data_IF_562102355661
#
_entry.id   IF_562102355661
#
_cell.length_a   1.000
_cell.length_b   1.000
_cell.length_c   1.000
_cell.angle_alpha   90.00
_cell.angle_beta   90.00
_cell.angle_gamma   90.00
#
_symmetry.space_group_name_H-M   'P 1'
#
loop_
_entity.id
_entity.type
_entity.pdbx_description
1 polymer ?
#
# COMPACT_ATOMS: atom_id res chain seq x y z
N UNK A 1 2.42 6.26 19.23
CA UNK A 1 1.86 6.75 18.20
C UNK A 1 1.26 5.59 17.63
N UNK A 2 0.02 5.52 16.79
CA UNK A 2 -0.53 4.30 16.92
C UNK A 2 0.16 4.10 15.17
N UNK A 3 1.08 2.65 15.33
CA UNK A 3 1.51 2.01 14.70
C UNK A 3 0.75 2.22 12.55
N UNK A 4 -0.26 2.75 12.90
CA UNK A 4 -1.26 2.78 11.51
C UNK A 4 -0.72 4.05 10.89
N UNK A 5 -0.99 4.74 12.04
CA UNK A 5 -0.41 6.19 11.02
C UNK A 5 1.25 6.73 11.36
N UNK A 6 1.89 5.99 12.00
CA UNK A 6 3.44 6.08 11.90
C UNK A 6 3.41 5.57 10.30
N UNK A 7 2.76 4.33 9.94
CA UNK A 7 2.67 3.84 8.55
C UNK A 7 2.22 4.71 7.11
N UNK A 8 1.23 5.10 8.05
CA UNK A 8 0.45 6.69 6.60
C UNK A 8 1.43 7.48 6.38
N UNK A 9 1.98 7.79 7.32
CA UNK A 9 2.98 9.43 7.37
C UNK A 9 4.07 8.66 6.48
N UNK A 10 4.67 7.91 6.73
CA UNK A 10 5.48 7.24 5.85
C UNK A 10 5.77 6.83 4.78
N UNK A 11 4.19 6.47 4.34
CA UNK A 11 4.05 5.96 2.72
C UNK A 11 3.51 6.98 1.91
N UNK A 12 3.31 8.19 2.67
CA UNK A 12 2.75 9.15 2.38
C UNK A 12 4.44 10.28 1.54
N UNK A 13 5.17 9.89 2.63
CA UNK A 13 6.64 10.50 1.79
C UNK A 13 7.31 10.16 0.34
N UNK A 14 6.21 8.89 -0.32
CA UNK A 14 7.10 8.88 -1.71
C UNK A 14 5.66 8.78 -2.54
N UNK A 15 6.39 9.88 -3.54
CA UNK A 15 5.34 10.35 -4.55
C UNK A 15 5.05 9.47 -5.95
N UNK A 16 6.19 8.25 -5.69
CA UNK A 16 6.02 7.04 -6.66
C UNK A 16 4.89 6.03 -6.41
N UNK A 17 4.51 6.40 -5.12
CA UNK A 17 3.79 5.17 -4.91
C UNK A 17 2.14 5.10 -5.68
N UNK A 18 2.00 3.91 -5.82
CA UNK A 18 0.27 4.21 -5.80
C UNK A 18 -0.83 3.67 -4.77
N UNK A 19 -1.75 4.09 -5.05
CA UNK A 19 -3.25 4.49 -3.54
C UNK A 19 -4.35 3.31 -4.73
N UNK A 20 -4.35 2.24 -4.25
CA UNK A 20 -5.41 1.85 -4.14
C UNK A 20 -7.18 1.44 -3.13
N UNK A 21 -7.67 2.84 -3.17
CA UNK A 21 -8.65 2.53 -2.56
C UNK A 21 -9.92 1.91 -2.51
N UNK A 22 -10.49 0.93 -1.44
CA UNK A 22 -11.55 -0.48 -1.58
C UNK A 22 -10.72 -1.33 -2.29
N UNK A 23 -12.09 -2.51 -2.81
CA UNK A 23 -11.92 -3.48 -2.74
C UNK A 23 -12.11 -4.31 -3.89
N UNK A 24 -12.81 -5.66 -3.89
CA UNK A 24 -12.98 -6.48 -5.02
C UNK A 24 -14.40 -6.28 -5.80
N UNK A 25 -15.25 -5.06 -5.14
CA UNK A 25 -16.58 -4.69 -6.58
C UNK A 25 -16.46 -3.57 -7.04
N UNK A 26 -15.47 -2.76 -6.29
CA UNK A 26 -14.68 -1.83 -6.63
C UNK A 26 -13.73 -1.19 -5.83
N UNK A 27 -12.89 -0.42 -6.72
CA UNK A 27 -11.49 -0.18 -6.59
C UNK A 27 -11.08 1.23 -7.43
N UNK A 28 -10.47 2.33 -6.90
CA UNK A 28 -10.04 3.44 -6.99
C UNK A 28 -8.19 3.36 -6.99
N UNK A 29 -7.72 3.34 -8.54
CA UNK A 29 -6.54 3.22 -8.50
C UNK A 29 -5.39 5.04 -8.10
N UNK A 30 -4.71 5.36 -7.86
CA UNK A 30 -4.39 6.61 -7.80
C UNK A 30 -3.38 6.70 -7.48
N UNK A 31 -2.44 8.41 -8.22
CA UNK A 31 -1.02 8.37 -8.48
C UNK A 31 -0.92 9.01 -7.09
N UNK A 32 0.25 9.02 -6.51
CA UNK A 32 0.59 10.16 -5.32
C UNK A 32 1.43 11.48 -5.80
N UNK A 33 1.26 11.97 -6.85
CA UNK A 33 1.63 12.85 -7.41
C UNK A 33 1.33 14.52 -6.54
N UNK A 34 1.99 14.91 -5.73
CA UNK A 34 1.35 15.99 -5.23
C UNK A 34 1.11 15.49 -3.57
N UNK A 35 0.83 14.09 -3.13
CA UNK A 35 0.63 13.97 -1.79
C UNK A 35 1.17 14.58 -0.58
N UNK A 36 0.21 14.66 0.33
CA UNK A 36 0.90 15.58 1.56
C UNK A 36 0.79 14.63 2.52
N UNK A 37 1.04 15.30 3.79
CA UNK A 37 1.14 14.78 5.07
C UNK A 37 -0.20 14.79 5.22
N UNK A 38 -0.55 13.43 6.13
CA UNK A 38 -1.94 12.84 6.42
C UNK A 38 -2.72 14.04 7.49
N UNK A 39 -4.00 14.21 7.27
CA UNK A 39 -4.26 15.01 8.32
C UNK A 39 -5.26 14.07 8.99
N UNK A 40 -5.47 13.95 10.69
CA UNK A 40 -6.32 13.85 11.51
C UNK A 40 -7.55 14.59 12.28
N UNK A 41 -8.53 14.00 11.50
CA UNK A 41 -9.75 14.65 12.33
C UNK A 41 -10.98 14.06 13.10
N UNK A 42 -10.82 14.11 14.36
CA UNK A 42 -11.54 12.74 15.10
C UNK A 42 -11.17 11.37 15.03
N UNK A 43 -11.76 10.16 14.51
CA UNK A 43 -11.23 9.27 14.25
C UNK A 43 -10.92 8.80 12.84
N UNK A 44 -10.83 9.78 11.82
CA UNK A 44 -10.60 9.91 10.18
C UNK A 44 -9.16 10.47 10.24
N UNK A 45 -8.23 9.72 9.21
CA UNK A 45 -7.14 10.35 8.94
C UNK A 45 -7.31 10.42 7.31
N UNK A 46 -6.89 11.64 6.17
CA UNK A 46 -7.07 12.01 5.60
C UNK A 46 -6.33 12.03 4.35
N UNK A 47 -5.87 11.37 3.59
CA UNK A 47 -4.63 11.20 2.82
C UNK A 47 -5.50 11.80 1.24
N UNK A 48 -4.31 13.42 1.00
CA UNK A 48 -4.97 13.86 -0.14
C UNK A 48 -3.35 14.36 -1.08
N UNK A 49 -3.55 13.83 -2.40
CA UNK A 49 -2.88 14.55 -3.45
C UNK A 49 -3.78 15.45 -4.31
N UNK A 50 -3.02 15.76 -5.68
CA UNK A 50 -3.30 17.11 -6.78
C UNK A 50 -4.66 16.81 -6.85
N UNK A 51 -5.04 15.40 -7.09
CA UNK A 51 -6.46 15.22 -7.80
C UNK A 51 -7.22 14.49 -7.28
N UNK A 52 -7.26 13.68 -6.07
CA UNK A 52 -7.92 12.93 -5.14
C UNK A 52 -7.36 13.18 -4.17
N UNK A 53 -8.66 12.53 -2.88
CA UNK A 53 -8.40 12.54 -1.51
C UNK A 53 -9.41 11.35 -0.83
N UNK A 54 -9.00 10.88 -0.07
CA UNK A 54 -10.00 9.72 0.74
C UNK A 54 -10.01 10.47 2.34
N UNK A 55 -10.79 9.56 2.87
CA UNK A 55 -11.04 9.54 3.97
C UNK A 55 -10.79 7.77 4.73
N UNK A 56 -10.15 7.84 5.37
CA UNK A 56 -9.56 6.48 6.37
C UNK A 56 -10.71 6.26 8.12
N UNK A 57 -11.35 5.89 8.12
CA UNK A 57 -11.76 5.73 9.70
C UNK A 57 -10.61 4.53 10.18
N UNK A 58 -10.01 4.93 11.33
CA UNK A 58 -8.56 4.17 11.67
C UNK A 58 -9.21 3.16 12.93
N UNK A 59 -10.32 3.47 12.97
CA UNK A 59 -10.82 2.26 14.18
C UNK A 59 -11.30 0.90 13.55
N UNK A 60 -11.61 1.25 11.94
CA UNK A 60 -11.90 -0.15 11.33
C UNK A 60 -10.62 -0.54 10.78
N UNK A 61 -9.34 0.14 10.77
CA UNK A 61 -8.28 -0.79 10.78
C UNK A 61 -7.54 -1.62 11.82
N UNK A 62 -8.07 -3.22 11.74
CA UNK A 62 -7.71 -3.70 12.59
C UNK A 62 -6.31 -5.05 11.95
N UNK A 63 -6.04 -5.13 10.62
CA UNK A 63 -5.09 -5.75 9.81
C UNK A 63 -4.15 -4.82 8.93
N UNK A 64 -2.79 -4.99 9.52
CA UNK A 64 -2.02 -4.56 8.46
C UNK A 64 -1.13 -5.29 8.12
N UNK A 65 -0.69 -5.74 6.28
CA UNK A 65 0.40 -6.75 6.04
C UNK A 65 1.03 -6.10 4.86
N UNK A 66 2.37 -6.54 5.08
CA UNK A 66 2.69 -5.96 3.87
C UNK A 66 3.03 -7.47 2.96
N UNK A 67 2.91 -7.54 1.57
CA UNK A 67 1.99 -8.30 0.97
C UNK A 67 3.51 -8.11 -0.51
N UNK A 68 4.08 -9.55 -0.64
CA UNK A 68 4.07 -10.03 -2.13
C UNK A 68 3.47 -10.81 -3.10
N UNK A 69 2.62 -10.54 -3.85
CA UNK A 69 1.97 -10.64 -4.89
C UNK A 69 1.77 -11.13 -6.40
N UNK A 70 1.72 -12.62 -6.71
CA UNK A 70 1.89 -12.83 -8.33
C UNK A 70 1.01 -11.89 -8.82
N UNK A 71 1.37 -10.93 -9.69
CA UNK A 71 0.57 -10.39 -10.81
C UNK A 71 0.45 -10.42 -11.85
N UNK A 72 -0.30 -9.65 -12.75
CA UNK A 72 -0.83 -9.82 -13.74
C UNK A 72 0.73 -10.90 -14.54
N UNK A 73 0.47 -11.98 -15.29
CA UNK A 73 1.12 -12.70 -16.04
C UNK A 73 2.65 -13.23 -15.25
N UNK A 74 3.87 -13.31 -15.28
CA UNK A 74 4.99 -13.49 -14.42
C UNK A 74 5.20 -12.46 -13.68
N UNK A 75 4.75 -11.16 -13.14
CA UNK A 75 4.92 -9.89 -12.59
C UNK A 75 4.79 -10.27 -10.60
N UNK A 76 5.65 -9.70 -10.11
CA UNK A 76 5.22 -9.51 -8.24
C UNK A 76 4.82 -7.93 -8.25
N UNK A 77 3.59 -7.93 -7.61
CA UNK A 77 3.44 -6.80 -7.07
C UNK A 77 3.15 -6.55 -5.65
N UNK A 78 4.39 -5.39 -5.38
CA UNK A 78 4.56 -5.28 -3.53
C UNK A 78 4.01 -4.10 -2.58
N UNK A 79 3.33 -4.42 -1.77
CA UNK A 79 1.80 -3.44 -0.78
C UNK A 79 2.05 -3.39 0.39
N UNK A 80 1.59 -2.24 1.04
CA UNK A 80 1.11 -2.21 2.43
C UNK A 80 -0.25 -2.47 1.87
N UNK A 81 -1.29 -2.84 2.76
CA UNK A 81 -2.51 -3.65 2.54
C UNK A 81 -3.39 -3.45 4.58
N UNK A 82 -4.25 -2.35 4.05
CA UNK A 82 -4.98 -2.01 5.59
C UNK A 82 -5.83 -2.64 5.20
N UNK A 83 -6.37 -3.25 6.39
CA UNK A 83 -7.80 -4.53 6.10
C UNK A 83 -8.72 -3.95 7.45
N UNK A 84 -9.64 -4.01 7.15
CA UNK A 84 -11.09 -4.38 8.08
C UNK A 84 -11.48 -5.81 8.72
N UNK A 85 -11.81 -5.95 9.84
CA UNK A 85 -12.18 -6.88 10.48
C UNK A 85 -11.62 -8.26 10.09
N UNK A 86 -10.99 -9.06 10.55
CA UNK A 86 -10.88 -10.74 9.80
C UNK A 86 -10.08 -10.80 8.52
N UNK A 87 -9.23 -9.10 8.16
CA UNK A 87 -8.46 -9.27 6.58
C UNK A 87 -9.64 -9.58 5.77
N UNK A 88 -10.83 -9.51 5.50
CA UNK A 88 -12.11 -9.57 4.53
C UNK A 88 -12.03 -8.34 3.37
N UNK A 89 -11.97 -7.21 4.59
CA UNK A 89 -12.56 -6.16 3.34
C UNK A 89 -10.61 -5.07 3.33
N UNK A 90 -10.41 -5.45 2.03
CA UNK A 90 -9.40 -4.26 2.03
C UNK A 90 -9.91 -2.73 1.77
N UNK A 91 -9.27 -1.73 2.15
CA UNK A 91 -9.94 -0.59 2.85
C UNK A 91 -8.56 0.27 2.05
N UNK A 92 -7.26 0.14 1.87
CA UNK A 92 -6.03 0.93 1.18
C UNK A 92 -5.10 -0.12 0.92
N UNK A 93 -4.49 0.09 -0.15
CA UNK A 93 -3.09 -0.48 -0.41
C UNK A 93 -2.47 1.03 -0.68
N UNK A 94 -1.27 0.59 -0.46
CA UNK A 94 -0.55 1.40 -0.84
C UNK A 94 0.58 0.65 -1.81
N UNK A 95 1.27 0.88 -2.98
CA UNK A 95 2.13 -0.38 -4.02
C UNK A 95 3.31 0.47 -4.41
N UNK A 96 4.31 -0.22 -3.68
CA UNK A 96 5.49 -0.01 -3.97
C UNK A 96 6.03 0.01 -5.76
N UNK A 97 6.69 0.79 -6.32
CA UNK A 97 7.29 0.83 -8.00
C UNK A 97 7.60 -0.40 -8.29
N UNK A 98 6.66 -0.95 -9.33
CA UNK A 98 6.94 -2.18 -9.36
C UNK A 98 8.46 -2.89 -10.09
N UNK A 99 9.62 -3.94 -9.42
CA UNK A 99 10.68 -3.75 -9.69
C UNK A 99 10.95 -4.57 -11.63
N UNK A 100 10.06 -5.06 -12.26
CA UNK A 100 9.73 -5.38 -13.36
C UNK A 100 9.09 -4.33 -14.41
N UNK A 101 8.73 -2.84 -14.10
CA UNK A 101 8.20 -1.60 -14.91
C UNK A 101 8.81 -0.35 -14.80
N UNK A 102 8.75 0.24 -15.94
CA UNK A 102 9.61 1.95 -15.88
C UNK A 102 8.78 2.59 -14.79
N UNK A 103 9.07 3.61 -15.18
CA UNK A 103 8.25 4.57 -14.45
C UNK A 103 6.85 5.11 -15.03
N UNK A 104 7.14 4.95 -16.39
CA UNK A 104 5.64 4.91 -17.23
C UNK A 104 4.61 3.69 -17.02
N UNK A 105 5.00 2.62 -15.81
CA UNK A 105 4.57 1.53 -16.43
C UNK A 105 4.62 0.19 -17.61
N UNK A 106 6.21 0.49 -17.72
CA UNK A 106 6.26 -0.42 -19.15
C UNK A 106 7.27 -1.52 -18.92
N UNK A 107 7.40 -2.37 -19.38
CA UNK A 107 7.73 -3.69 -18.96
C UNK A 107 9.51 -3.48 -19.33
N UNK A 108 10.05 -3.74 -18.29
CA UNK A 108 11.49 -3.71 -18.21
C UNK A 108 12.29 -4.96 -17.57
N UNK A 109 13.62 -5.08 -17.35
CA UNK A 109 14.79 -5.86 -16.87
C UNK A 109 14.55 -5.57 -15.63
N UNK A 110 14.62 -6.58 -14.39
CA UNK A 110 14.37 -6.26 -13.02
C UNK A 110 14.94 -5.36 -12.49
N UNK A 111 14.81 -4.52 -11.57
CA UNK A 111 15.18 -3.80 -10.82
C UNK A 111 15.20 -3.85 -9.27
N UNK A 112 16.81 -4.61 -9.17
CA UNK A 112 16.61 -4.88 -7.55
C UNK A 112 16.57 -3.59 -6.55
N UNK A 113 16.88 -2.39 -6.73
CA UNK A 113 16.49 -1.38 -5.72
C UNK A 113 15.31 -1.38 -5.52
N UNK A 114 14.57 -1.49 -6.76
CA UNK A 114 12.88 -1.03 -6.28
C UNK A 114 12.44 -2.44 -5.38
N UNK A 115 12.85 -3.56 -5.83
CA UNK A 115 12.61 -4.41 -4.50
C UNK A 115 12.93 -4.31 -3.43
N UNK A 116 14.63 -4.10 -3.27
CA UNK A 116 15.38 -3.65 -1.66
C UNK A 116 14.76 -2.29 -0.79
N UNK A 117 13.67 -1.54 -1.77
CA UNK A 117 13.05 -0.51 -1.05
C UNK A 117 11.80 -1.09 -0.35
N UNK A 118 11.34 -2.05 -1.03
CA UNK A 118 10.14 -2.54 -0.11
C UNK A 118 10.41 -3.10 0.98
N UNK A 119 11.66 -4.11 0.79
CA UNK A 119 11.94 -5.07 2.16
C UNK A 119 12.48 -4.15 3.00
N UNK A 120 13.31 -3.09 2.84
CA UNK A 120 14.19 -2.24 3.53
C UNK A 120 12.78 -1.36 4.44
N UNK A 121 11.47 -1.25 4.03
CA UNK A 121 10.68 -0.69 4.32
C UNK A 121 9.97 -1.95 5.55
N UNK A 122 10.06 -3.14 4.95
CA UNK A 122 8.89 -4.09 5.26
C UNK A 122 9.48 -4.76 6.51
N UNK A 123 10.93 -4.84 6.87
CA UNK A 123 11.83 -5.12 8.15
C UNK A 123 11.57 -4.21 9.18
N UNK A 124 11.15 -3.18 8.84
CA UNK A 124 11.02 -1.80 9.83
C UNK A 124 9.63 -2.27 10.92
N UNK A 125 8.78 -3.19 9.91
CA UNK A 125 7.22 -3.13 10.58
C UNK A 125 7.04 -4.40 10.93
N UNK A 126 7.26 -5.54 9.84
CA UNK A 126 6.93 -6.77 10.25
C UNK A 126 7.06 -7.43 11.89
N UNK A 127 6.41 -8.01 12.37
CA UNK A 127 6.45 -8.27 14.01
C UNK A 127 5.98 -7.30 14.59
N UNK A 128 6.07 -5.98 14.11
CA UNK A 128 5.15 -5.14 15.41
C UNK A 128 3.69 -4.90 15.58
N UNK A 129 3.35 -5.28 16.37
CA UNK A 129 2.05 -4.53 16.44
C UNK A 129 1.02 -5.70 15.78
N UNK A 130 0.87 -6.84 15.56
CA UNK A 130 0.47 -8.05 14.59
C UNK A 130 0.48 -7.85 13.17
N UNK A 131 1.87 -6.96 12.38
CA UNK A 131 1.78 -6.91 11.21
C UNK A 131 2.41 -8.22 10.59
N UNK A 132 2.15 -8.43 9.53
CA UNK A 132 2.93 -9.89 9.06
C UNK A 132 3.14 -9.35 7.45
N UNK A 133 3.93 -10.31 7.42
CA UNK A 133 4.59 -10.76 6.08
C UNK A 133 3.70 -11.14 5.05
N UNK A 134 2.96 -11.42 3.95
CA UNK A 134 2.08 -12.53 3.36
C UNK A 134 2.57 -12.50 1.56
N UNK A 135 3.17 -13.93 1.23
CA UNK A 135 3.18 -14.19 -0.35
C UNK A 135 1.60 -14.64 -0.38
N UNK A 136 1.32 -14.18 -1.74
CA UNK A 136 0.15 -14.49 -2.49
C UNK A 136 0.27 -14.75 -3.46
N UNK A 137 0.03 -16.39 -3.86
CA UNK A 137 -0.03 -16.71 -4.85
C UNK A 137 -0.85 -16.20 -6.15
N UNK A 138 -0.57 -16.06 -7.59
CA UNK A 138 -1.49 -15.38 -8.42
C UNK A 138 -3.44 -16.20 -8.18
N UNK A 139 -4.28 -15.03 -8.25
CA UNK A 139 -5.18 -15.45 -7.99
C UNK A 139 -5.87 -15.84 -9.17
N UNK A 140 -6.12 -16.91 -9.14
CA UNK A 140 -7.23 -17.53 -10.39
C UNK A 140 -8.20 -16.56 -10.38
N UNK A 141 -8.43 -16.36 -11.83
CA UNK A 141 -9.30 -15.36 -12.02
C UNK A 141 -10.89 -16.32 -12.35
#
# INVERSE_FOLDING_TARGET
MDITMELLRELTQDDKKMWVIGGSKVSSENSSKGIKEPQVSGKYVTIEADNWHCHLDLDLVTGIQFVAAESHGDMHSYYVRFSGPGYEDTLIRSYFPNPNLTDDEKRTEFQPEKLKAFEDFRDRYVGREGIVFVERPKQSS
#
